data_IF_150414834451
#
_entry.id   IF_150414834451
#
_cell.length_a   1.000
_cell.length_b   1.000
_cell.length_c   1.000
_cell.angle_alpha   90.00
_cell.angle_beta   90.00
_cell.angle_gamma   90.00
#
_symmetry.space_group_name_H-M   'P 1'
#
loop_
_entity.id
_entity.type
_entity.pdbx_description
1 polymer ?
#
# COMPACT_ATOMS: atom_id res chain seq x y z
N UNK A 1 -7.94 32.46 33.73
CA UNK A 1 -7.74 32.13 32.92
C UNK A 1 -6.75 30.96 32.52
N UNK A 2 -7.03 29.89 31.98
CA UNK A 2 -6.50 28.91 31.61
C UNK A 2 -5.27 28.94 30.68
N UNK A 3 -4.60 28.60 30.81
CA UNK A 3 -3.32 28.80 29.81
C UNK A 3 -3.36 27.48 28.73
N UNK A 4 -3.12 27.26 27.65
CA UNK A 4 -2.84 26.29 26.99
C UNK A 4 -1.82 25.32 27.76
N UNK A 5 -2.13 24.03 27.83
CA UNK A 5 -1.51 22.71 28.34
C UNK A 5 -0.67 22.99 27.51
N UNK A 6 0.80 23.25 28.07
CA UNK A 6 2.16 22.71 27.40
C UNK A 6 2.51 22.06 26.63
N UNK A 7 2.05 20.56 27.67
CA UNK A 7 2.22 19.30 27.57
C UNK A 7 1.52 18.65 25.64
N UNK A 8 0.11 19.30 25.83
CA UNK A 8 -0.47 18.72 24.64
C UNK A 8 -0.25 19.55 23.19
N UNK A 9 0.51 20.71 23.35
CA UNK A 9 1.34 21.24 22.59
C UNK A 9 2.34 20.87 21.67
N UNK A 10 3.35 20.42 22.76
CA UNK A 10 4.55 19.67 22.41
C UNK A 10 4.54 17.88 22.05
N UNK A 11 3.52 17.23 22.62
CA UNK A 11 3.50 16.28 22.55
C UNK A 11 2.67 16.10 20.87
N UNK A 12 1.68 17.19 20.52
CA UNK A 12 1.34 17.45 19.00
C UNK A 12 2.26 17.65 17.70
N UNK A 13 3.20 18.41 18.31
CA UNK A 13 4.01 18.68 17.31
C UNK A 13 4.99 17.90 17.17
N UNK A 14 5.61 16.90 18.08
CA UNK A 14 6.37 15.95 18.30
C UNK A 14 5.88 15.26 17.32
N UNK A 15 4.67 14.58 17.39
CA UNK A 15 3.76 13.49 16.70
C UNK A 15 3.77 13.74 15.02
N UNK A 16 3.18 15.14 14.92
CA UNK A 16 3.26 15.60 13.61
C UNK A 16 4.52 15.57 13.01
N UNK A 17 5.69 16.45 13.74
CA UNK A 17 7.17 16.22 12.78
C UNK A 17 7.15 14.84 12.58
N UNK A 18 7.19 14.00 13.57
CA UNK A 18 7.58 12.69 12.97
C UNK A 18 6.96 12.12 11.86
N UNK A 19 5.73 12.39 11.65
CA UNK A 19 4.61 12.15 10.34
C UNK A 19 5.06 13.22 8.80
N UNK A 20 5.58 14.26 9.22
CA UNK A 20 5.62 15.23 8.16
C UNK A 20 7.30 14.89 7.67
N UNK A 21 8.24 14.07 8.74
CA UNK A 21 9.21 13.36 8.07
C UNK A 21 9.31 11.94 7.48
N UNK A 22 8.40 11.22 7.80
CA UNK A 22 8.15 10.05 6.85
C UNK A 22 6.97 10.36 5.86
N UNK A 23 6.47 11.88 5.86
CA UNK A 23 5.65 11.86 4.44
C UNK A 23 6.96 12.50 3.25
N UNK A 24 7.66 13.32 3.87
CA UNK A 24 9.23 13.78 2.98
C UNK A 24 9.97 12.65 2.69
N UNK A 25 9.87 11.46 3.26
CA UNK A 25 10.97 10.20 2.95
C UNK A 25 10.05 9.54 1.73
N UNK A 26 8.75 8.74 2.07
CA UNK A 26 8.04 8.35 1.11
C UNK A 26 7.93 9.39 -0.19
N UNK A 27 7.94 10.41 -0.32
CA UNK A 27 7.27 11.28 -1.26
C UNK A 27 8.69 11.55 -2.20
N UNK A 28 9.80 11.93 -1.42
CA UNK A 28 11.00 11.68 -2.23
C UNK A 28 11.55 10.39 -2.84
N UNK A 29 11.46 9.30 -2.35
CA UNK A 29 11.19 8.00 -2.52
C UNK A 29 10.64 7.54 -4.22
N UNK A 30 9.27 8.07 -3.64
CA UNK A 30 7.99 7.99 -5.09
C UNK A 30 8.31 8.72 -6.05
N UNK A 31 9.04 9.75 -5.69
CA UNK A 31 9.52 10.80 -7.30
C UNK A 31 10.97 10.05 -7.74
N UNK A 32 12.27 10.08 -6.54
CA UNK A 32 12.93 9.22 -7.21
C UNK A 32 12.66 7.74 -8.04
N UNK A 33 11.66 7.15 -7.49
CA UNK A 33 11.26 5.60 -8.45
C UNK A 33 10.67 6.14 -9.71
N UNK A 34 10.01 7.49 -9.88
CA UNK A 34 9.26 8.04 -10.85
C UNK A 34 10.07 8.33 -12.08
N UNK A 35 11.31 9.10 -11.68
CA UNK A 35 11.76 10.00 -12.43
C UNK A 35 13.61 9.46 -12.87
N UNK A 36 14.23 8.31 -11.99
CA UNK A 36 15.62 7.82 -12.39
C UNK A 36 15.20 6.54 -12.93
N UNK A 37 15.90 6.99 -14.18
CA UNK A 37 15.83 5.19 -15.42
C UNK A 37 16.66 4.64 -14.45
N UNK A 38 17.46 4.87 -14.11
CA UNK A 38 18.01 3.47 -13.15
C UNK A 38 17.68 3.09 -12.35
N UNK A 39 16.60 3.60 -11.30
CA UNK A 39 15.50 3.53 -10.36
C UNK A 39 14.85 2.79 -11.33
N UNK A 40 14.18 2.98 -12.34
CA UNK A 40 13.17 1.86 -13.23
C UNK A 40 13.40 1.21 -13.64
N UNK A 41 14.77 1.05 -14.22
CA UNK A 41 15.32 -0.30 -14.67
C UNK A 41 15.73 -1.23 -13.83
N UNK A 42 16.48 -0.78 -12.65
CA UNK A 42 16.64 -1.58 -11.00
C UNK A 42 15.49 -2.39 -10.58
N UNK A 43 14.53 -1.40 -10.35
CA UNK A 43 13.11 -1.92 -9.92
C UNK A 43 11.84 -2.60 -11.08
N UNK A 44 12.33 -2.24 -12.22
CA UNK A 44 11.44 -2.94 -13.55
C UNK A 44 9.88 -2.17 -13.94
N UNK A 45 10.40 -0.71 -13.03
CA UNK A 45 8.98 -0.42 -13.18
C UNK A 45 8.25 -0.07 -14.59
N UNK A 46 7.62 -0.96 -15.05
CA UNK A 46 6.63 -0.76 -16.37
C UNK A 46 5.45 0.26 -16.05
N UNK A 47 5.09 0.75 -17.27
CA UNK A 47 4.15 1.36 -17.60
C UNK A 47 2.33 1.28 -16.28
N UNK A 48 2.47 -0.14 -16.21
CA UNK A 48 1.35 -0.58 -14.95
C UNK A 48 1.51 0.01 -13.16
N UNK A 49 3.16 0.20 -13.27
CA UNK A 49 3.46 0.28 -12.15
C UNK A 49 3.79 2.00 -11.66
N UNK A 50 3.38 2.95 -12.58
CA UNK A 50 3.43 4.39 -12.24
C UNK A 50 2.11 4.62 -12.15
N UNK A 51 1.23 3.70 -11.92
CA UNK A 51 -0.15 4.21 -11.65
C UNK A 51 -0.28 3.97 -9.93
N UNK A 52 0.50 2.98 -9.19
CA UNK A 52 1.07 2.67 -7.95
C UNK A 52 1.86 3.74 -7.14
N UNK A 53 3.10 3.70 -7.79
CA UNK A 53 3.74 4.86 -7.85
C UNK A 53 3.22 6.63 -7.22
N UNK A 54 2.31 6.49 -8.64
CA UNK A 54 1.20 7.70 -8.42
C UNK A 54 0.60 7.94 -7.04
N UNK A 55 0.27 6.85 -6.28
CA UNK A 55 -0.88 6.80 -5.40
C UNK A 55 0.03 7.11 -4.33
N UNK A 56 1.43 6.24 -3.90
CA UNK A 56 2.74 6.33 -3.42
C UNK A 56 2.63 7.94 -3.35
N UNK A 57 2.83 8.69 -4.53
CA UNK A 57 3.44 10.50 -4.25
C UNK A 57 1.83 10.91 -3.60
N UNK A 58 1.05 10.68 -4.30
CA UNK A 58 -0.19 11.01 -3.56
C UNK A 58 -0.36 10.63 -2.08
N UNK A 59 -0.27 9.76 -1.59
CA UNK A 59 -0.19 9.46 0.07
C UNK A 59 0.99 9.89 0.64
N UNK A 60 2.00 10.43 0.10
CA UNK A 60 3.20 10.83 0.66
C UNK A 60 2.99 12.42 0.51
N UNK A 61 2.25 12.84 0.00
CA UNK A 61 2.03 14.43 -0.39
C UNK A 61 0.61 14.77 0.82
N UNK A 62 -0.06 13.78 0.62
CA UNK A 62 -1.18 14.31 2.30
C UNK A 62 -0.37 14.39 3.35
N UNK A 63 0.42 13.18 3.29
CA UNK A 63 1.03 12.92 5.00
C UNK A 63 1.89 14.55 5.43
N UNK A 64 2.92 14.31 4.38
CA UNK A 64 3.61 15.80 4.73
C UNK A 64 2.83 17.05 4.45
N UNK A 65 1.76 17.08 4.10
CA UNK A 65 0.78 18.73 4.14
C UNK A 65 -0.12 18.95 5.67
N UNK A 66 -0.19 17.81 6.03
CA UNK A 66 -1.30 17.35 7.17
C UNK A 66 -0.06 17.59 8.49
N UNK A 67 1.03 16.74 8.29
CA UNK A 67 1.92 16.80 9.07
C UNK A 67 2.83 18.80 9.42
N UNK A 68 3.02 18.72 8.21
CA UNK A 68 3.09 20.49 8.56
C UNK A 68 1.92 21.22 9.17
N UNK A 69 0.81 20.82 8.58
CA UNK A 69 -0.24 21.85 9.58
C UNK A 69 -0.58 21.35 10.30
N UNK A 70 -0.44 20.41 10.46
CA UNK A 70 -0.34 20.21 12.36
C UNK A 70 0.72 20.64 13.25
N UNK A 71 1.92 20.65 12.48
CA UNK A 71 3.02 20.90 13.41
C UNK A 71 2.73 22.70 13.80
N UNK A 72 2.67 23.57 12.52
CA UNK A 72 2.44 24.90 12.09
C UNK A 72 1.09 25.44 13.01
N UNK A 73 0.63 24.66 13.08
CA UNK A 73 -1.25 24.56 13.78
C UNK A 73 -0.75 25.28 15.26
N UNK A 74 0.43 24.19 15.51
CA UNK A 74 0.19 23.78 17.29
C UNK A 74 1.19 24.61 17.59
N UNK A 75 2.35 25.58 17.16
CA UNK A 75 3.36 26.29 17.32
C UNK A 75 3.18 27.58 17.23
N UNK A 76 2.29 27.74 16.32
CA UNK A 76 1.67 29.13 15.94
C UNK A 76 0.41 29.97 16.24
N UNK A 77 0.16 28.61 17.13
CA UNK A 77 -1.44 29.01 17.63
C UNK A 77 -2.51 29.37 16.72
N UNK A 78 -2.40 29.16 15.33
CA UNK A 78 -2.81 29.25 14.16
C UNK A 78 -4.42 28.66 13.73
N UNK A 79 -5.43 29.17 14.47
CA UNK A 79 -7.14 28.58 14.38
C UNK A 79 -7.39 27.99 13.01
N UNK A 80 -7.15 28.44 11.81
CA UNK A 80 -6.97 27.84 10.77
C UNK A 80 -6.18 26.92 9.96
N UNK A 81 -5.08 26.77 10.31
CA UNK A 81 -4.28 25.82 10.23
C UNK A 81 -4.67 24.57 11.35
N UNK A 82 -5.05 24.81 12.36
CA UNK A 82 -5.50 23.39 13.38
C UNK A 82 -6.90 22.89 12.62
N UNK A 83 -8.11 24.07 12.28
CA UNK A 83 -9.31 23.69 11.66
C UNK A 83 -8.81 22.50 10.26
N UNK A 84 -7.90 22.99 9.22
CA UNK A 84 -7.90 22.55 8.32
C UNK A 84 -6.90 21.32 8.56
N UNK A 85 -6.19 21.20 9.39
CA UNK A 85 -5.46 19.70 9.96
C UNK A 85 -7.12 18.80 10.27
N UNK A 86 -7.88 19.46 11.15
CA UNK A 86 -8.76 18.73 11.53
C UNK A 86 -9.54 17.89 10.47
N UNK A 87 -10.18 18.89 9.87
CA UNK A 87 -11.16 18.48 8.37
C UNK A 87 -10.39 17.68 7.60
N UNK A 88 -9.10 17.59 7.71
CA UNK A 88 -8.21 16.73 6.98
C UNK A 88 -8.02 15.72 7.42
N UNK A 89 -8.13 15.49 8.84
CA UNK A 89 -7.83 13.50 9.32
C UNK A 89 -9.34 13.20 9.56
N UNK A 90 -10.20 14.01 9.50
CA UNK A 90 -11.89 13.76 9.37
C UNK A 90 -11.92 13.47 8.15
N UNK A 91 -11.63 13.75 7.06
CA UNK A 91 -11.71 13.04 5.44
C UNK A 91 -10.98 11.73 5.33
N UNK A 92 -9.75 12.11 6.09
CA UNK A 92 -9.03 10.22 6.02
C UNK A 92 -9.92 9.76 6.88
N UNK A 93 -10.62 9.59 7.98
CA UNK A 93 -10.86 8.74 8.94
C UNK A 93 -12.69 7.98 8.14
N UNK A 94 -13.07 9.35 7.61
CA UNK A 94 -14.26 8.69 6.41
C UNK A 94 -13.90 8.11 5.14
N UNK A 95 -12.88 8.40 4.41
CA UNK A 95 -12.51 7.44 4.15
C UNK A 95 -12.06 6.09 4.32
N UNK A 96 -11.33 5.63 5.08
CA UNK A 96 -10.74 4.54 5.92
C UNK A 96 -12.12 3.49 5.77
N UNK A 97 -13.00 4.69 6.84
CA UNK A 97 -14.58 3.62 7.34
C UNK A 97 -14.68 3.02 5.76
N UNK A 98 -15.18 4.13 4.70
CA UNK A 98 -15.86 3.76 3.49
C UNK A 98 -14.76 2.56 3.32
N UNK A 99 -13.61 2.24 2.78
CA UNK A 99 -12.51 1.40 2.62
C UNK A 99 -12.92 -0.03 3.44
N UNK A 100 -12.95 0.68 4.80
CA UNK A 100 -13.57 -0.61 5.85
C UNK A 100 -14.50 -1.86 5.16
N UNK A 101 -15.65 -0.38 4.85
CA UNK A 101 -17.13 -1.13 4.82
C UNK A 101 -16.63 -1.82 3.16
N UNK A 102 -16.43 -0.97 2.20
CA UNK A 102 -16.35 -1.95 0.71
C UNK A 102 -15.40 -2.85 1.02
N UNK A 103 -14.36 -3.15 1.74
CA UNK A 103 -13.39 -4.36 1.71
C UNK A 103 -14.58 -5.42 2.11
N UNK A 104 -14.91 -5.20 3.99
CA UNK A 104 -15.61 -6.34 3.63
C UNK A 104 -17.08 -6.47 3.13
N UNK A 105 -18.15 -5.67 1.99
CA UNK A 105 -18.95 -6.24 1.52
C UNK A 105 -18.54 -6.79 -0.02
N UNK A 106 -17.23 -6.06 -0.02
CA UNK A 106 -17.11 -6.72 -1.77
C UNK A 106 -16.00 -7.78 -1.56
N UNK A 107 -15.47 -8.52 -0.34
CA UNK A 107 -14.62 -9.64 0.35
C UNK A 107 -14.79 -10.52 -1.53
N UNK A 108 -15.09 -10.99 -1.96
CA UNK A 108 -15.33 -11.78 -3.03
C UNK A 108 -14.59 -11.28 -4.57
N UNK A 109 -15.30 -10.01 -4.68
CA UNK A 109 -15.40 -8.97 -6.05
C UNK A 109 -13.81 -8.05 -5.57
N UNK A 110 -13.70 -7.97 -4.27
CA UNK A 110 -12.11 -7.40 -3.67
C UNK A 110 -10.89 -8.31 -3.95
N UNK A 111 -11.40 -9.55 -3.65
CA UNK A 111 -9.99 -10.61 -4.35
C UNK A 111 -10.24 -10.36 -5.96
N UNK A 112 -10.51 -10.18 -6.57
CA UNK A 112 -10.55 -9.84 -7.98
C UNK A 112 -9.91 -8.16 -8.60
N UNK A 113 -10.54 -7.47 -7.66
CA UNK A 113 -9.81 -6.39 -7.91
C UNK A 113 -8.71 -6.01 -7.19
N UNK A 114 -8.26 -6.70 -6.14
CA UNK A 114 -6.83 -7.10 -5.65
C UNK A 114 -5.94 -7.47 -6.44
N UNK A 115 -6.51 -8.72 -7.02
CA UNK A 115 -5.63 -9.54 -8.82
C UNK A 115 -5.47 -8.18 -9.68
N UNK A 116 -6.04 -7.32 -9.93
CA UNK A 116 -6.25 -6.30 -10.70
C UNK A 116 -4.86 -5.34 -10.80
N UNK A 117 -5.22 -4.85 -9.36
CA UNK A 117 -4.32 -3.97 -9.01
C UNK A 117 -3.03 -4.93 -8.22
N UNK A 118 -3.02 -5.96 -7.98
CA UNK A 118 -1.49 -6.66 -8.07
C UNK A 118 -1.10 -7.16 -9.27
N UNK A 119 -1.68 -7.25 -10.31
CA UNK A 119 -1.20 -7.38 -11.48
C UNK A 119 -0.85 -6.38 -12.52
N UNK A 120 -1.30 -5.50 -11.86
CA UNK A 120 -0.82 -3.71 -12.10
C UNK A 120 0.54 -3.67 -11.09
N UNK A 121 0.68 -3.26 -10.05
CA UNK A 121 1.44 -2.96 -9.13
C UNK A 121 2.66 -4.52 -8.12
N UNK A 122 2.47 -5.68 -8.80
CA UNK A 122 3.26 -6.73 -8.02
C UNK A 122 3.71 -7.59 -8.83
N UNK A 123 3.11 -8.49 -9.54
CA UNK A 123 3.33 -9.52 -10.30
C UNK A 123 4.46 -9.04 -11.68
N UNK A 124 4.44 -7.63 -12.04
CA UNK A 124 5.43 -7.09 -13.01
C UNK A 124 6.75 -6.73 -12.59
N UNK A 125 6.58 -6.44 -10.72
CA UNK A 125 7.58 -6.15 -9.89
C UNK A 125 8.72 -6.87 -10.23
N UNK A 126 9.30 -7.69 -10.65
CA UNK A 126 10.53 -8.11 -10.89
C UNK A 126 11.12 -9.49 -12.14
N UNK A 127 12.25 -9.41 -12.91
CA UNK A 127 12.75 -10.90 -13.42
C UNK A 127 13.40 -10.95 -12.31
N UNK A 128 13.41 -10.56 -10.70
CA UNK A 128 13.76 -11.21 -9.40
C UNK A 128 13.08 -11.92 -8.95
N UNK A 129 11.52 -11.48 -8.90
CA UNK A 129 10.83 -12.36 -8.10
C UNK A 129 9.94 -12.89 -9.04
N UNK A 130 9.86 -13.05 -10.38
CA UNK A 130 9.90 -14.05 -11.48
C UNK A 130 10.41 -15.49 -10.66
N UNK A 131 11.35 -15.29 -10.83
CA UNK A 131 12.20 -16.66 -10.40
C UNK A 131 12.00 -17.10 -8.83
N UNK A 132 11.17 -16.44 -7.84
CA UNK A 132 10.98 -16.55 -6.35
C UNK A 132 9.34 -16.94 -6.83
N UNK A 133 8.37 -16.26 -7.49
CA UNK A 133 6.91 -16.64 -7.65
C UNK A 133 6.79 -17.91 -8.57
N UNK A 134 7.47 -17.54 -9.55
CA UNK A 134 6.95 -18.75 -11.00
C UNK A 134 7.43 -20.18 -10.44
N UNK A 135 8.51 -20.05 -9.08
CA UNK A 135 8.29 -21.31 -8.01
C UNK A 135 7.00 -21.65 -7.44
N UNK A 136 6.10 -21.27 -7.55
CA UNK A 136 4.89 -21.31 -6.33
C UNK A 136 3.57 -21.00 -7.10
N UNK A 137 3.56 -20.83 -9.04
CA UNK A 137 2.48 -20.40 -9.15
C UNK A 137 2.91 -20.06 -11.13
N UNK A 138 1.38 -20.17 -11.78
CA UNK A 138 1.62 -20.12 -13.32
C UNK A 138 0.15 -18.98 -13.58
N UNK A 139 0.90 -18.29 -14.32
CA UNK A 139 -0.21 -17.49 -15.18
C UNK A 139 -1.20 -16.52 -13.91
N UNK A 140 -1.51 -15.08 -14.11
CA UNK A 140 -2.77 -14.87 -13.10
C UNK A 140 -3.68 -14.98 -12.87
N UNK A 141 -4.72 -15.40 -13.70
CA UNK A 141 -6.25 -16.04 -13.19
C UNK A 141 -6.59 -17.13 -14.11
N UNK A 142 -6.10 -17.28 -15.37
CA UNK A 142 -6.48 -18.74 -15.67
C UNK A 142 -5.49 -19.89 -15.48
N UNK A 143 -4.29 -19.70 -14.77
CA UNK A 143 -3.31 -20.54 -14.87
C UNK A 143 -2.58 -20.39 -16.03
N UNK A 144 -1.95 -21.77 -16.51
CA UNK A 144 -1.42 -21.42 -18.20
C UNK A 144 -1.89 -21.08 -19.26
N UNK A 145 -3.33 -21.14 -19.34
CA UNK A 145 -4.15 -20.64 -20.32
C UNK A 145 -3.65 -19.29 -20.44
N UNK A 146 -3.54 -18.10 -19.96
CA UNK A 146 -3.14 -16.75 -19.76
C UNK A 146 -2.27 -16.49 -20.54
N UNK A 147 -1.19 -17.25 -21.25
CA UNK A 147 -0.09 -17.21 -21.76
C UNK A 147 -0.27 -17.97 -23.37
N UNK A 148 -1.36 -17.87 -23.91
CA UNK A 148 -2.27 -18.32 -24.87
C UNK A 148 -0.99 -19.19 -26.46
N UNK A 149 -0.70 -18.58 -27.45
CA UNK A 149 0.45 -18.91 -27.75
C UNK A 149 1.55 -18.59 -27.52
N UNK A 150 1.63 -17.97 -26.96
CA UNK A 150 3.08 -17.40 -25.97
C UNK A 150 3.96 -18.56 -25.32
N UNK A 151 3.01 -19.71 -24.81
CA UNK A 151 3.05 -20.59 -23.76
C UNK A 151 4.46 -21.17 -23.78
N UNK A 152 4.72 -21.51 -24.97
CA UNK A 152 5.90 -22.47 -25.67
C UNK A 152 6.93 -21.58 -26.26
N UNK A 153 6.99 -19.94 -25.97
CA UNK A 153 8.10 -19.34 -26.28
C UNK A 153 8.96 -18.46 -25.37
N UNK A 154 9.93 -19.21 -26.12
CA UNK A 154 11.18 -18.96 -24.80
C UNK A 154 11.45 -17.09 -24.58
N UNK A 155 11.31 -17.03 -23.10
CA UNK A 155 11.50 -15.46 -22.42
C UNK A 155 13.02 -15.49 -21.95
N UNK A 156 13.54 -15.16 -22.76
CA UNK A 156 15.20 -15.20 -22.81
C UNK A 156 15.53 -16.57 -22.71
N UNK A 157 16.69 -17.08 -21.53
CA UNK A 157 16.84 -18.46 -21.31
C UNK A 157 15.64 -19.50 -20.33
N UNK A 158 14.44 -18.38 -19.69
CA UNK A 158 13.75 -19.38 -18.82
C UNK A 158 12.46 -19.56 -19.65
N UNK A 159 11.75 -21.39 -18.92
CA UNK A 159 11.07 -21.35 -19.74
C UNK A 159 9.51 -20.85 -18.82
N UNK A 160 8.90 -20.44 -19.36
CA UNK A 160 7.44 -20.33 -18.45
C UNK A 160 6.91 -21.41 -17.25
N UNK A 161 6.97 -20.76 -16.06
CA UNK A 161 5.86 -22.04 -15.23
C UNK A 161 6.44 -23.34 -14.91
N UNK A 162 7.94 -23.10 -15.46
CA UNK A 162 8.45 -24.15 -15.71
C UNK A 162 8.79 -24.72 -13.82
N UNK A 163 8.17 -26.25 -13.64
CA UNK A 163 8.30 -26.52 -11.88
C UNK A 163 9.41 -27.61 -12.20
N UNK A 164 10.17 -27.63 -11.28
CA UNK A 164 11.48 -28.45 -11.34
C UNK A 164 11.65 -29.77 -10.40
N UNK A 165 9.98 -29.63 -10.06
CA UNK A 165 10.26 -31.14 -8.70
C UNK A 165 9.80 -32.26 -9.84
N UNK A 166 10.41 -33.55 -9.00
CA UNK A 166 9.88 -34.99 -9.53
C UNK A 166 8.97 -35.69 -8.62
N UNK A 167 8.78 -34.72 -7.48
CA UNK A 167 8.44 -35.58 -6.19
C UNK A 167 6.74 -35.49 -6.73
N UNK A 168 6.16 -37.12 -6.86
CA UNK A 168 4.73 -37.58 -7.21
C UNK A 168 3.75 -37.43 -5.83
N UNK A 169 4.12 -37.00 -4.90
CA UNK A 169 3.33 -36.67 -3.48
C UNK A 169 2.90 -35.44 -2.93
N UNK A 170 3.25 -34.60 -4.02
CA UNK A 170 2.70 -32.92 -4.01
C UNK A 170 2.14 -32.56 -5.19
N UNK A 171 0.67 -32.13 -4.43
CA UNK A 171 -0.29 -31.54 -5.70
C UNK A 171 -0.33 -30.51 -6.00
N UNK A 172 1.09 -29.94 -6.49
CA UNK A 172 1.86 -28.54 -6.79
C UNK A 172 1.94 -28.59 -8.24
N UNK A 173 2.21 -29.48 -9.05
CA UNK A 173 2.95 -29.37 -10.36
C UNK A 173 1.91 -30.29 -11.02
N UNK A 174 1.56 -29.89 -12.19
CA UNK A 174 0.72 -30.69 -13.28
C UNK A 174 1.87 -30.59 -14.61
N UNK A 175 1.34 -32.24 -15.56
CA UNK A 175 2.18 -32.48 -16.64
C UNK A 175 1.09 -31.64 -17.92
N UNK A 176 2.24 -30.58 -18.40
CA UNK A 176 1.00 -29.45 -19.39
C UNK A 176 2.27 -29.46 -20.49
N UNK A 177 1.87 -29.55 -21.88
CA UNK A 177 2.74 -29.49 -23.36
C UNK A 177 4.20 -29.63 -23.07
N UNK A 178 4.04 -31.26 -22.38
CA UNK A 178 5.50 -32.12 -22.86
C UNK A 178 6.45 -31.21 -21.35
N UNK A 179 5.91 -30.67 -20.95
CA UNK A 179 6.98 -30.22 -19.28
C UNK A 179 5.95 -29.86 -17.72
N UNK A 180 6.84 -30.13 -17.12
CA UNK A 180 5.55 -29.56 -15.36
C UNK A 180 6.00 -28.21 -15.26
N UNK A 181 4.29 -28.06 -14.97
CA UNK A 181 4.11 -26.68 -14.69
C UNK A 181 3.84 -26.47 -13.82
N UNK A 182 3.82 -25.56 -12.81
CA UNK A 182 2.73 -25.47 -11.15
C UNK A 182 1.12 -25.10 -11.42
N UNK A 183 0.57 -26.09 -11.23
CA UNK A 183 -0.79 -25.94 -11.45
C UNK A 183 -1.45 -24.92 -10.27
N UNK A 184 -1.38 -24.09 -9.44
CA UNK A 184 -2.07 -23.08 -8.95
C UNK A 184 -1.95 -21.52 -9.62
N UNK A 185 -2.73 -20.76 -10.10
CA UNK A 185 -2.30 -19.70 -10.68
C UNK A 185 -2.27 -18.28 -9.73
N UNK A 186 -1.53 -17.37 -9.77
CA UNK A 186 -0.99 -16.57 -8.90
C UNK A 186 -1.86 -15.60 -8.13
N UNK A 187 -3.02 -15.48 -8.56
CA UNK A 187 -4.25 -15.22 -8.11
C UNK A 187 -4.28 -15.60 -6.69
N UNK A 188 -4.67 -16.72 -6.60
CA UNK A 188 -5.08 -17.53 -5.44
C UNK A 188 -3.45 -17.71 -4.46
N UNK A 189 -2.53 -17.84 -4.81
CA UNK A 189 -1.49 -17.59 -4.08
C UNK A 189 -1.71 -16.03 -3.39
N UNK A 190 -1.96 -15.20 -4.17
CA UNK A 190 -1.31 -13.98 -3.29
C UNK A 190 -2.95 -13.63 -2.72
N UNK A 191 -3.78 -13.60 -3.18
CA UNK A 191 -5.44 -14.46 -2.04
C UNK A 191 -4.86 -14.59 -1.03
N UNK A 192 -3.99 -15.68 -0.84
CA UNK A 192 -4.18 -16.69 0.02
C UNK A 192 -2.74 -16.14 0.80
N UNK A 193 -1.86 -15.45 0.44
CA UNK A 193 -1.00 -14.99 1.12
C UNK A 193 -1.72 -13.32 1.67
N UNK A 194 -2.41 -12.94 1.14
CA UNK A 194 -3.10 -12.03 2.34
C UNK A 194 -4.35 -12.62 3.09
N UNK A 195 -4.78 -13.45 2.82
CA UNK A 195 -5.62 -13.90 3.94
C UNK A 195 -4.85 -14.59 5.29
N UNK A 196 -3.50 -15.20 4.90
CA UNK A 196 -3.30 -15.23 6.17
C UNK A 196 -2.61 -14.11 6.86
N UNK A 197 -2.87 -13.02 6.31
CA UNK A 197 -1.43 -11.55 6.72
C UNK A 197 -2.74 -10.74 7.05
N UNK A 198 -4.16 -11.29 6.83
CA UNK A 198 -5.78 -9.96 6.91
C UNK A 198 -5.39 -9.22 8.70
N UNK A 199 -5.28 -10.35 9.63
CA UNK A 199 -5.13 -9.82 11.20
C UNK A 199 -4.18 -8.64 10.89
N UNK A 200 -3.02 -8.74 10.04
CA UNK A 200 -1.79 -7.43 10.93
C UNK A 200 -2.62 -6.60 10.23
N UNK A 201 -3.14 -6.48 8.88
CA UNK A 201 -3.59 -5.41 8.26
C UNK A 201 -4.62 -4.58 8.78
N UNK A 202 -5.75 -5.53 9.77
CA UNK A 202 -6.80 -4.70 10.21
C UNK A 202 -6.47 -4.24 11.41
N UNK A 203 -4.78 -4.73 12.12
CA UNK A 203 -4.40 -4.44 13.55
C UNK A 203 -3.89 -2.93 12.74
N UNK A 204 -3.00 -2.64 11.71
CA UNK A 204 -2.55 -1.32 11.28
C UNK A 204 -3.23 -0.56 10.89
N UNK A 205 -5.02 -0.90 10.46
CA UNK A 205 -5.95 0.14 9.65
C UNK A 205 -6.26 0.76 11.53
N UNK A 206 -6.50 -0.44 11.90
CA UNK A 206 -7.52 0.02 13.85
C UNK A 206 -6.05 1.08 14.76
N UNK A 207 -5.25 0.63 14.71
CA UNK A 207 -3.92 1.66 14.78
C UNK A 207 -4.39 3.13 14.49
N UNK A 208 -4.11 2.82 13.13
CA UNK A 208 -4.31 4.27 12.13
C UNK A 208 -5.80 5.10 12.77
N UNK A 209 -6.58 4.35 13.13
CA UNK A 209 -7.81 5.16 12.96
C UNK A 209 -7.46 5.73 14.23
N UNK A 210 -7.18 5.03 15.42
CA UNK A 210 -6.96 5.39 17.17
C UNK A 210 -6.33 6.94 17.11
N UNK A 211 -4.72 6.25 16.26
CA UNK A 211 -4.15 7.71 16.14
C UNK A 211 -4.78 9.05 15.69
N UNK A 212 -5.72 8.75 14.44
CA UNK A 212 -6.66 9.92 13.80
C UNK A 212 -7.45 10.39 14.79
N UNK A 213 -8.22 9.83 15.77
CA UNK A 213 -9.28 10.27 16.68
C UNK A 213 -8.59 11.10 17.55
N UNK A 214 -7.22 10.47 18.59
CA UNK A 214 -6.45 11.26 19.27
C UNK A 214 -6.37 13.04 18.68
N UNK A 215 -5.95 12.37 17.18
CA UNK A 215 -5.14 13.80 16.88
C UNK A 215 -6.31 14.86 16.47
N UNK A 216 -7.15 14.20 16.23
CA UNK A 216 -8.78 15.01 15.91
C UNK A 216 -9.43 15.69 17.55
N UNK A 217 -9.27 15.11 18.59
CA UNK A 217 -9.14 15.53 19.89
C UNK A 217 -8.72 15.93 20.15
N UNK A 218 -7.06 16.47 19.81
CA UNK A 218 -6.30 17.36 20.55
C UNK A 218 -6.13 18.33 19.47
N UNK A 219 -6.26 18.48 18.19
CA UNK A 219 -6.53 19.73 17.20
C UNK A 219 -7.60 20.49 17.75
N UNK A 220 -8.70 19.73 18.19
CA UNK A 220 -10.27 20.29 18.90
C UNK A 220 -10.01 20.80 20.25
N UNK A 221 -9.29 20.19 21.00
CA UNK A 221 -8.75 20.88 22.29
C UNK A 221 -8.11 22.17 22.36
N UNK A 222 -6.77 22.15 21.47
CA UNK A 222 -5.94 23.17 21.29
C UNK A 222 -7.16 24.72 20.70
N UNK A 223 -7.69 23.70 19.92
CA UNK A 223 -8.29 24.66 18.84
C UNK A 223 -9.52 26.02 20.19
N UNK A 224 -10.15 25.04 20.90
CA UNK A 224 -10.95 25.73 21.76
C UNK A 224 -10.06 26.28 23.00
N UNK A 225 -9.07 26.25 23.11
CA UNK A 225 -7.79 26.84 24.23
C UNK A 225 -7.26 28.09 23.62
N UNK A 226 -7.11 27.85 22.53
CA UNK A 226 -6.60 28.95 21.60
C UNK A 226 -7.87 30.01 21.33
N UNK A 227 -9.31 30.09 21.24
CA UNK A 227 -10.39 30.49 21.17
C UNK A 227 -10.67 31.73 22.06
N UNK A 228 -10.46 30.86 23.43
CA UNK A 228 -10.55 31.45 24.63
C UNK A 228 -9.52 32.00 25.34
N UNK A 229 -8.50 32.28 24.90
CA UNK A 229 -7.26 33.18 25.18
C UNK A 229 -7.67 34.46 24.25
#
# INVERSE_FOLDING_TARGET
MAGVSSCMKYSMFIFNVLFWMCGCIILGVSIWMRVSKAAQEDLNLDSSLFSAVDLMIAVGSIIMVLGFLGCCGAMKESQCMLILFFIGLLLILILQVVAGILGAVYKSQSEIDLCDLFSVTILPFHPSISPLLQNQCCGLVKGSEDWGSNFNSPYGNFKICECAEKDQNTDLCIFYSNRYIYKKPCSVVVIDFFKHHMVILMGIAFGLAFIEIVGLGFSMSLYCQIQRK
#
